data_IF_045947041181
#
_entry.id   IF_045947041181
#
_cell.length_a   1.000
_cell.length_b   1.000
_cell.length_c   1.000
_cell.angle_alpha   90.00
_cell.angle_beta   90.00
_cell.angle_gamma   90.00
#
_symmetry.space_group_name_H-M   'P 1'
#
loop_
_entity.id
_entity.type
_entity.pdbx_description
1 polymer ?
#
# COMPACT_ATOMS: atom_id res chain seq x y z
N UNK A 1 -71.84 11.63 -22.53
CA UNK A 1 -72.50 12.86 -22.03
C UNK A 1 -73.12 12.24 -20.78
N UNK A 2 -72.43 11.99 -19.65
CA UNK A 2 -73.53 11.54 -18.60
C UNK A 2 -73.21 12.25 -17.59
N UNK A 3 -74.08 13.67 -17.02
CA UNK A 3 -73.62 14.60 -15.78
C UNK A 3 -73.81 13.53 -14.26
N UNK A 4 -72.97 13.50 -13.29
CA UNK A 4 -73.33 13.25 -12.18
C UNK A 4 -73.49 14.38 -11.33
N UNK A 5 -74.59 14.65 -10.90
CA UNK A 5 -75.40 15.40 -9.91
C UNK A 5 -74.54 15.47 -8.59
N UNK A 6 -73.78 16.32 -7.73
CA UNK A 6 -73.39 16.56 -6.60
C UNK A 6 -74.13 16.81 -5.52
N UNK A 7 -74.53 15.94 -4.20
CA UNK A 7 -76.06 16.46 -3.61
C UNK A 7 -75.43 17.44 -2.21
N UNK A 8 -76.38 18.91 -2.19
CA UNK A 8 -75.76 19.49 -1.28
C UNK A 8 -76.37 19.01 0.19
N UNK A 9 -75.67 18.81 0.95
CA UNK A 9 -75.61 18.12 2.28
C UNK A 9 -75.74 20.00 3.13
N UNK A 10 -76.65 19.91 3.72
CA UNK A 10 -77.31 21.11 4.28
C UNK A 10 -76.26 21.86 5.60
N UNK A 11 -76.23 22.39 5.90
CA UNK A 11 -74.77 23.54 6.72
C UNK A 11 -75.06 23.08 8.07
N UNK A 12 -76.24 22.53 8.66
CA UNK A 12 -76.74 22.42 10.35
C UNK A 12 -76.02 20.83 10.55
N UNK A 13 -76.36 19.72 10.03
CA UNK A 13 -75.42 18.43 9.51
C UNK A 13 -74.26 18.39 10.43
N UNK A 14 -73.62 19.15 9.47
CA UNK A 14 -72.03 20.13 9.28
C UNK A 14 -71.52 20.00 10.52
N UNK A 15 -71.97 21.34 11.26
CA UNK A 15 -71.78 21.70 12.54
C UNK A 15 -71.34 20.59 13.59
N UNK A 16 -72.58 20.05 13.77
CA UNK A 16 -72.83 18.70 15.14
C UNK A 16 -71.96 17.45 14.53
N UNK A 17 -71.23 17.49 13.29
CA UNK A 17 -70.65 16.19 13.18
C UNK A 17 -69.01 16.75 13.45
N UNK A 18 -68.92 18.08 13.30
CA UNK A 18 -67.09 18.73 13.32
C UNK A 18 -66.97 18.76 15.09
N UNK A 19 -68.03 19.45 15.62
CA UNK A 19 -68.35 19.22 17.31
C UNK A 19 -68.07 17.73 18.04
N UNK A 20 -68.52 16.66 17.31
CA UNK A 20 -68.16 15.12 17.89
C UNK A 20 -66.82 14.50 17.79
N UNK A 21 -66.50 14.76 16.24
CA UNK A 21 -64.85 14.85 15.60
C UNK A 21 -63.82 15.42 16.94
N UNK A 22 -63.92 16.49 17.74
CA UNK A 22 -63.13 17.50 17.93
C UNK A 22 -62.91 16.72 19.36
N UNK A 23 -64.09 15.84 19.80
CA UNK A 23 -64.30 15.70 21.55
C UNK A 23 -63.76 14.54 21.27
N UNK A 24 -63.49 13.50 20.10
CA UNK A 24 -62.79 12.58 20.43
C UNK A 24 -61.35 12.44 19.94
N UNK A 25 -61.27 13.97 20.00
CA UNK A 25 -59.62 13.26 19.53
C UNK A 25 -58.72 14.27 20.89
N UNK A 26 -59.63 14.41 21.87
CA UNK A 26 -58.67 14.91 23.32
C UNK A 26 -58.55 14.29 24.07
N UNK A 27 -58.65 12.51 24.22
CA UNK A 27 -58.62 11.51 24.63
C UNK A 27 -57.69 10.59 24.86
N UNK A 28 -57.15 10.58 23.07
CA UNK A 28 -55.87 10.02 22.95
C UNK A 28 -54.71 10.40 22.97
N UNK A 29 -54.36 12.02 23.91
CA UNK A 29 -52.97 12.43 24.17
C UNK A 29 -52.04 11.76 25.40
N UNK A 30 -52.37 10.37 25.65
CA UNK A 30 -50.91 9.89 26.65
C UNK A 30 -50.30 8.73 26.02
N UNK A 31 -48.88 9.84 25.48
CA UNK A 31 -48.08 8.84 25.43
C UNK A 31 -47.93 7.82 25.10
N UNK A 32 -47.66 7.07 23.42
CA UNK A 32 -46.79 5.95 23.69
C UNK A 32 -45.64 6.92 22.88
N UNK A 33 -44.27 6.51 23.64
CA UNK A 33 -43.23 6.28 23.19
C UNK A 33 -43.55 5.45 21.52
N UNK A 34 -43.61 5.49 21.07
CA UNK A 34 -43.36 4.03 19.83
C UNK A 34 -42.14 4.05 19.30
N UNK A 35 -41.80 3.11 20.20
CA UNK A 35 -40.78 2.35 19.73
C UNK A 35 -40.91 1.79 18.43
N UNK A 36 -40.82 2.44 17.66
CA UNK A 36 -40.51 2.33 16.21
C UNK A 36 -39.64 0.82 16.28
N UNK A 37 -40.11 0.20 15.96
CA UNK A 37 -39.78 -1.02 15.85
C UNK A 37 -38.35 -0.92 14.65
N UNK A 38 -37.16 -1.57 14.97
CA UNK A 38 -35.53 -1.22 14.42
C UNK A 38 -35.78 -2.05 12.87
N UNK A 39 -36.06 -0.74 11.55
CA UNK A 39 -36.10 -1.63 10.49
C UNK A 39 -35.00 -2.72 10.08
N UNK A 40 -35.34 -3.09 9.08
CA UNK A 40 -34.07 -4.36 8.85
C UNK A 40 -32.74 -4.17 8.68
N UNK A 41 -32.82 -2.83 8.75
CA UNK A 41 -31.32 -2.98 8.75
C UNK A 41 -30.30 -2.35 10.24
N UNK A 42 -30.94 -2.26 11.23
CA UNK A 42 -30.85 -1.14 12.60
C UNK A 42 -30.40 -3.05 13.20
N UNK A 43 -28.96 -3.46 13.75
CA UNK A 43 -28.67 -4.17 14.60
C UNK A 43 -28.47 -3.83 16.05
N UNK A 44 -28.16 -3.07 16.42
CA UNK A 44 -28.18 -2.31 17.48
C UNK A 44 -28.65 -1.43 17.84
N UNK A 45 -28.98 -0.54 18.81
CA UNK A 45 -29.60 0.83 19.33
C UNK A 45 -29.39 0.76 21.15
N UNK A 46 -28.50 1.74 21.20
CA UNK A 46 -27.91 2.24 22.44
C UNK A 46 -28.58 3.78 22.92
N UNK A 47 -29.61 4.14 23.32
CA UNK A 47 -30.42 5.90 23.78
C UNK A 47 -30.70 5.98 22.57
N UNK A 48 -30.41 7.27 21.56
CA UNK A 48 -30.80 7.36 20.59
C UNK A 48 -29.97 7.34 19.25
N UNK A 49 -28.30 6.71 19.36
CA UNK A 49 -28.27 5.98 18.95
C UNK A 49 -28.20 4.40 18.16
N UNK A 50 -28.03 4.44 16.69
CA UNK A 50 -28.29 2.94 15.98
C UNK A 50 -27.02 2.90 15.32
N UNK A 51 -26.84 1.34 15.55
CA UNK A 51 -26.09 1.10 14.81
C UNK A 51 -27.01 0.38 13.14
N UNK A 52 -25.75 0.16 12.45
CA UNK A 52 -26.92 -0.19 10.79
C UNK A 52 -25.95 -0.98 10.19
N UNK A 53 -26.70 -2.04 9.89
CA UNK A 53 -25.50 -3.27 9.17
C UNK A 53 -24.71 -2.28 8.14
N UNK A 54 -25.06 -1.75 6.99
CA UNK A 54 -24.27 -1.26 6.57
C UNK A 54 -22.86 -0.63 7.21
N UNK A 55 -22.53 -0.20 8.23
CA UNK A 55 -21.52 0.38 9.02
C UNK A 55 -20.92 -1.22 9.24
N UNK A 56 -21.25 -2.20 9.13
CA UNK A 56 -20.76 -3.56 9.37
C UNK A 56 -20.04 -4.02 8.27
N UNK A 57 -20.81 -3.49 7.30
CA UNK A 57 -20.63 -4.02 5.95
C UNK A 57 -19.48 -3.06 5.57
N UNK A 58 -19.31 -2.07 5.73
CA UNK A 58 -18.17 -0.78 5.13
C UNK A 58 -16.97 -1.26 5.72
N UNK A 59 -16.82 -1.83 7.08
CA UNK A 59 -15.67 -2.36 8.02
C UNK A 59 -15.00 -3.67 7.52
N UNK A 60 -16.26 -4.34 7.03
CA UNK A 60 -15.77 -5.81 7.03
C UNK A 60 -14.51 -6.18 6.14
N UNK A 61 -13.66 -7.00 6.76
CA UNK A 61 -12.92 -7.62 5.38
C UNK A 61 -13.47 -8.63 4.08
N UNK A 62 -13.21 -8.04 3.11
CA UNK A 62 -13.92 -9.04 1.89
C UNK A 62 -13.69 -10.23 1.89
N UNK A 63 -12.64 -10.69 2.41
CA UNK A 63 -12.24 -11.99 2.38
C UNK A 63 -12.96 -13.21 3.48
N UNK A 64 -13.98 -12.46 4.48
CA UNK A 64 -14.50 -13.38 5.39
C UNK A 64 -15.62 -14.00 4.99
N UNK A 65 -15.31 -15.54 5.07
CA UNK A 65 -16.50 -16.06 4.57
C UNK A 65 -17.49 -16.89 5.83
N UNK A 66 -19.19 -16.62 5.57
CA UNK A 66 -20.01 -17.26 6.19
C UNK A 66 -19.91 -17.24 7.95
N UNK A 67 -19.13 -18.39 8.53
CA UNK A 67 -19.67 -18.29 10.10
C UNK A 67 -18.28 -17.26 10.41
N UNK A 68 -17.30 -16.58 9.90
CA UNK A 68 -16.24 -15.73 10.36
C UNK A 68 -16.84 -14.26 9.82
N UNK A 69 -17.82 -14.18 8.85
CA UNK A 69 -18.65 -12.68 8.97
C UNK A 69 -19.65 -12.50 10.02
N UNK A 70 -20.56 -13.59 10.53
CA UNK A 70 -21.07 -13.70 11.32
C UNK A 70 -20.44 -13.21 12.64
N UNK A 71 -19.44 -14.01 13.07
CA UNK A 71 -18.57 -13.78 14.50
C UNK A 71 -18.04 -12.17 14.05
N UNK A 72 -17.39 -12.03 13.09
CA UNK A 72 -17.29 -10.41 12.93
C UNK A 72 -18.27 -9.22 13.63
N UNK A 73 -19.08 -9.93 12.57
CA UNK A 73 -20.85 -8.86 13.18
C UNK A 73 -21.06 -8.82 14.41
N UNK A 74 -21.30 -9.73 15.36
CA UNK A 74 -20.95 -10.41 16.67
C UNK A 74 -20.18 -9.23 17.31
N UNK A 75 -19.07 -9.34 16.91
CA UNK A 75 -17.61 -8.70 17.81
C UNK A 75 -17.50 -7.07 17.25
N UNK A 76 -18.10 -6.89 16.56
CA UNK A 76 -18.63 -5.59 15.89
C UNK A 76 -19.49 -5.13 16.75
N UNK A 77 -20.53 -5.56 16.90
CA UNK A 77 -22.06 -4.95 17.63
C UNK A 77 -21.35 -4.99 19.29
N UNK A 78 -20.84 -5.13 19.89
CA UNK A 78 -20.10 -5.41 21.24
C UNK A 78 -19.43 -4.49 21.75
N UNK A 79 -18.32 -4.50 20.40
CA UNK A 79 -17.32 -3.62 20.32
C UNK A 79 -18.29 -1.79 20.49
N UNK A 80 -19.34 -1.54 19.41
CA UNK A 80 -19.88 -1.08 19.37
C UNK A 80 -20.83 -0.30 20.55
N UNK A 81 -21.42 -1.55 21.31
CA UNK A 81 -22.05 -1.18 22.28
C UNK A 81 -21.16 -0.51 23.33
N UNK A 82 -20.04 -1.28 23.68
CA UNK A 82 -19.19 -0.56 24.92
C UNK A 82 -18.53 0.85 24.37
N UNK A 83 -18.27 0.79 23.26
CA UNK A 83 -17.91 2.67 22.83
C UNK A 83 -19.11 3.57 23.44
N UNK A 84 -20.01 3.25 22.69
CA UNK A 84 -21.00 4.33 23.17
C UNK A 84 -21.56 4.22 24.69
N UNK A 85 -21.36 2.81 25.59
CA UNK A 85 -21.78 3.02 26.87
C UNK A 85 -20.35 4.29 27.27
N UNK A 86 -18.89 3.79 27.31
CA UNK A 86 -17.81 4.99 27.69
C UNK A 86 -18.05 6.10 27.19
N UNK A 87 -18.45 6.19 26.21
CA UNK A 87 -18.57 7.76 25.55
C UNK A 87 -19.54 8.51 25.91
N UNK A 88 -20.68 7.95 26.54
CA UNK A 88 -21.92 8.74 27.72
C UNK A 88 -21.15 8.65 29.36
N UNK A 89 -20.68 7.76 29.76
CA UNK A 89 -19.88 8.16 30.91
C UNK A 89 -18.47 8.81 31.16
N UNK A 90 -18.47 8.96 29.87
CA UNK A 90 -16.94 10.06 29.69
C UNK A 90 -17.49 11.57 29.47
N UNK A 91 -18.41 11.62 29.15
CA UNK A 91 -19.13 13.04 29.07
C UNK A 91 -19.85 13.68 30.24
N UNK A 92 -20.00 12.79 31.19
CA UNK A 92 -20.27 12.93 32.50
C UNK A 92 -19.24 13.43 33.32
N UNK A 93 -18.02 12.80 32.95
CA UNK A 93 -17.09 12.46 34.01
C UNK A 93 -16.01 13.85 33.41
N UNK A 94 -15.36 14.02 32.35
CA UNK A 94 -14.62 15.08 31.79
C UNK A 94 -15.07 16.41 31.55
N UNK A 95 -14.98 17.28 31.99
CA UNK A 95 -15.20 18.38 31.64
C UNK A 95 -15.04 19.14 30.28
N UNK A 96 -15.44 19.54 29.43
CA UNK A 96 -15.37 20.22 28.21
C UNK A 96 -14.92 19.23 26.88
N UNK A 97 -15.54 17.71 27.16
CA UNK A 97 -14.56 16.47 26.35
C UNK A 97 -15.65 16.54 24.96
N UNK A 98 -16.66 17.46 24.82
CA UNK A 98 -17.53 17.05 23.35
C UNK A 98 -16.68 18.18 23.02
N UNK A 99 -16.27 19.63 22.81
CA UNK A 99 -15.73 20.77 22.04
C UNK A 99 -14.31 19.97 22.19
N UNK A 100 -13.36 19.36 23.02
CA UNK A 100 -12.48 18.72 22.76
C UNK A 100 -12.13 18.16 21.58
N UNK A 101 -13.52 17.23 21.68
CA UNK A 101 -13.63 16.05 20.83
C UNK A 101 -13.78 16.13 19.62
N UNK A 102 -14.69 17.65 19.11
CA UNK A 102 -14.79 18.05 17.64
C UNK A 102 -14.02 18.61 17.15
N UNK A 103 -13.03 19.74 18.04
CA UNK A 103 -11.80 20.26 17.41
C UNK A 103 -10.61 19.27 16.68
N UNK A 104 -10.90 17.63 17.84
CA UNK A 104 -10.18 16.76 17.18
C UNK A 104 -10.40 15.77 16.00
N UNK A 105 -11.88 16.12 16.07
CA UNK A 105 -12.04 15.28 14.56
C UNK A 105 -12.37 16.38 13.30
N UNK A 106 -12.19 17.71 13.95
CA UNK A 106 -12.22 18.29 12.93
C UNK A 106 -10.93 18.49 12.11
N UNK A 107 -10.00 18.25 13.00
CA UNK A 107 -8.72 17.82 12.55
C UNK A 107 -8.42 17.09 12.26
N UNK A 108 -8.54 15.80 12.08
CA UNK A 108 -8.60 14.85 11.27
C UNK A 108 -9.35 14.46 10.50
N UNK A 109 -10.83 14.83 10.07
CA UNK A 109 -11.53 14.88 9.20
C UNK A 109 -10.66 15.92 7.78
N UNK A 110 -9.72 16.94 8.45
CA UNK A 110 -9.58 17.78 6.98
C UNK A 110 -8.06 17.00 6.67
N UNK A 111 -7.15 15.95 7.57
CA UNK A 111 -5.99 15.38 7.51
C UNK A 111 -5.95 14.23 6.69
N UNK A 112 -7.40 13.23 7.00
CA UNK A 112 -8.06 12.47 6.21
C UNK A 112 -8.68 12.67 4.47
N UNK A 113 -9.11 14.01 4.80
CA UNK A 113 -9.76 14.29 3.36
C UNK A 113 -8.28 14.78 2.51
N UNK A 114 -7.74 15.66 3.22
CA UNK A 114 -5.84 15.94 2.32
C UNK A 114 -5.49 15.00 2.00
N UNK A 115 -5.40 13.67 2.71
CA UNK A 115 -4.81 12.35 2.40
C UNK A 115 -5.65 11.53 1.29
N UNK A 116 -6.68 11.37 1.12
CA UNK A 116 -7.17 10.80 0.24
C UNK A 116 -7.29 11.51 -1.20
N UNK A 117 -7.17 13.28 -0.88
CA UNK A 117 -7.27 14.05 -2.10
C UNK A 117 -5.48 14.01 -2.81
N UNK A 118 -4.04 14.02 -1.90
CA UNK A 118 -3.47 13.50 -2.40
C UNK A 118 -3.31 12.26 -3.18
N UNK A 119 -3.97 11.26 -2.54
CA UNK A 119 -4.12 9.90 -3.20
C UNK A 119 -4.40 9.77 -4.50
N UNK A 120 -5.86 10.44 -4.62
CA UNK A 120 -6.19 10.71 -6.13
C UNK A 120 -5.34 11.16 -7.40
N UNK A 121 -4.68 12.40 -6.48
CA UNK A 121 -3.90 12.79 -7.57
C UNK A 121 -3.13 11.91 -8.16
N UNK A 122 -2.05 11.61 -7.03
CA UNK A 122 -1.25 10.36 -7.71
C UNK A 122 -1.66 8.89 -8.49
N UNK A 123 -3.11 8.46 -7.92
CA UNK A 123 -3.46 7.73 -9.33
C UNK A 123 -3.83 8.18 -10.58
N UNK A 124 -4.53 9.29 -10.70
CA UNK A 124 -4.53 9.92 -11.66
C UNK A 124 -3.55 10.47 -12.47
N UNK A 125 -1.83 10.96 -12.05
CA UNK A 125 -1.34 11.61 -12.96
C UNK A 125 0.18 10.64 -12.59
N UNK A 126 -0.06 9.68 -11.40
CA UNK A 126 1.76 8.89 -11.69
C UNK A 126 1.97 8.18 -12.92
N UNK A 127 0.69 7.14 -13.47
CA UNK A 127 1.49 6.97 -15.04
C UNK A 127 1.34 8.09 -16.09
N UNK A 128 1.44 9.31 -15.54
CA UNK A 128 1.87 10.79 -16.94
C UNK A 128 3.51 10.91 -16.63
N UNK A 129 4.21 10.57 -15.58
CA UNK A 129 5.35 11.27 -15.00
C UNK A 129 6.32 9.75 -15.80
N UNK A 130 6.92 10.00 -16.77
CA UNK A 130 7.84 10.03 -17.39
C UNK A 130 9.37 10.28 -16.90
N UNK A 131 10.31 9.19 -16.75
CA UNK A 131 11.91 9.54 -16.06
C UNK A 131 12.19 9.02 -16.97
N UNK A 132 12.98 9.98 -18.04
CA UNK A 132 14.36 10.08 -18.81
C UNK A 132 15.24 9.39 -18.55
N UNK A 133 16.50 8.57 -19.68
CA UNK A 133 17.71 8.16 -19.09
C UNK A 133 18.46 9.33 -18.86
N UNK A 134 18.26 10.96 -19.37
CA UNK A 134 19.19 12.00 -18.58
C UNK A 134 18.44 12.37 -17.81
N UNK A 135 17.32 12.42 -17.01
CA UNK A 135 17.34 12.17 -15.67
C UNK A 135 17.69 11.52 -14.61
N UNK A 136 18.00 10.21 -14.90
CA UNK A 136 18.33 8.98 -13.99
C UNK A 136 20.11 9.47 -14.15
N UNK A 137 21.07 9.66 -15.30
CA UNK A 137 22.08 10.16 -15.08
C UNK A 137 22.23 11.28 -14.90
N UNK A 138 21.42 12.19 -14.47
CA UNK A 138 21.71 13.61 -13.52
C UNK A 138 21.58 13.28 -12.39
N UNK A 139 20.55 12.48 -11.82
CA UNK A 139 19.92 12.18 -10.80
C UNK A 139 21.57 11.58 -9.80
N UNK A 140 22.17 10.40 -10.54
CA UNK A 140 22.91 9.74 -10.46
C UNK A 140 24.55 11.00 -10.30
N UNK A 141 24.67 11.64 -11.11
CA UNK A 141 25.94 12.11 -10.98
C UNK A 141 25.70 13.09 -10.17
N UNK A 142 24.46 13.75 -9.86
CA UNK A 142 24.06 15.13 -8.68
C UNK A 142 24.37 14.54 -7.48
N UNK A 143 24.06 13.48 -6.94
CA UNK A 143 23.97 13.08 -5.69
C UNK A 143 24.39 11.56 -5.51
N UNK A 144 26.19 12.18 -5.62
CA UNK A 144 26.74 10.27 -5.82
C UNK A 144 27.49 9.93 -4.23
N UNK A 145 27.05 10.67 -3.50
CA UNK A 145 26.92 10.11 -2.26
C UNK A 145 26.05 9.44 -1.46
N UNK A 146 25.11 9.02 -2.45
CA UNK A 146 23.58 8.75 -2.04
C UNK A 146 23.65 6.88 -2.62
N UNK A 147 24.62 7.01 -3.29
CA UNK A 147 25.11 5.59 -4.15
C UNK A 147 26.27 4.83 -3.89
N UNK A 148 26.93 5.08 -2.82
CA UNK A 148 27.82 4.61 -2.19
C UNK A 148 26.95 3.04 -1.53
N UNK A 149 27.95 2.28 -1.56
CA UNK A 149 27.57 0.51 -1.28
C UNK A 149 27.91 0.46 0.76
N UNK A 150 26.96 0.12 1.19
CA UNK A 150 27.15 -0.48 2.45
C UNK A 150 27.34 -2.15 2.48
N UNK A 151 27.61 -2.43 1.11
CA UNK A 151 27.99 -3.87 1.75
C UNK A 151 28.91 -4.15 0.61
N UNK A 152 29.01 -5.56 0.71
CA UNK A 152 29.78 -6.11 -0.76
C UNK A 152 28.38 -6.80 -1.79
N UNK A 153 28.92 -6.01 -2.81
CA UNK A 153 28.22 -6.91 -4.20
C UNK A 153 29.29 -7.83 -5.26
N UNK A 154 29.02 -8.94 -5.67
CA UNK A 154 29.95 -9.67 -6.70
C UNK A 154 29.27 -9.80 -7.11
N UNK A 155 29.73 -9.59 -9.17
CA UNK A 155 29.36 -10.07 -9.82
C UNK A 155 30.23 -11.11 -10.77
N UNK A 156 30.00 -12.11 -10.98
CA UNK A 156 30.55 -13.90 -11.16
C UNK A 156 30.28 -14.47 -12.01
N UNK A 157 30.62 -15.25 -12.80
CA UNK A 157 30.36 -16.79 -13.95
C UNK A 157 30.45 -18.04 -12.93
N UNK A 158 29.34 -18.40 -12.69
CA UNK A 158 29.30 -19.88 -12.07
C UNK A 158 28.37 -20.86 -13.14
N UNK A 159 29.04 -21.84 -12.68
CA UNK A 159 28.70 -23.42 -13.30
C UNK A 159 28.91 -24.61 -12.51
N UNK A 160 28.04 -25.36 -12.31
CA UNK A 160 27.70 -26.68 -11.50
C UNK A 160 27.62 -28.03 -12.49
N UNK A 161 28.92 -28.62 -12.76
CA UNK A 161 28.72 -30.10 -13.27
C UNK A 161 29.12 -31.22 -12.78
N UNK A 162 28.55 -32.33 -12.98
CA UNK A 162 29.05 -33.70 -12.32
C UNK A 162 29.97 -33.98 -13.20
N UNK A 163 30.38 -33.25 -14.21
CA UNK A 163 31.48 -33.85 -15.46
C UNK A 163 32.71 -33.25 -14.99
N UNK A 164 33.90 -34.32 -14.28
CA UNK A 164 35.11 -33.87 -14.13
C UNK A 164 35.92 -33.22 -15.17
N UNK A 165 37.02 -32.70 -14.61
CA UNK A 165 37.91 -32.37 -15.90
C UNK A 165 37.63 -31.55 -16.92
N UNK A 166 37.02 -30.24 -16.67
CA UNK A 166 36.70 -29.66 -17.61
C UNK A 166 37.19 -28.77 -18.15
N UNK A 167 38.35 -28.65 -18.97
CA UNK A 167 39.36 -27.76 -19.44
C UNK A 167 38.63 -26.80 -20.33
N UNK A 168 37.60 -27.32 -21.44
CA UNK A 168 37.34 -26.19 -22.43
C UNK A 168 36.23 -25.07 -21.48
N UNK A 169 35.30 -25.68 -20.30
CA UNK A 169 34.87 -25.30 -19.91
C UNK A 169 35.96 -24.50 -18.71
N UNK A 170 36.46 -23.82 -18.55
CA UNK A 170 37.77 -23.12 -17.67
C UNK A 170 37.82 -21.95 -18.52
N UNK A 171 38.48 -22.84 -19.96
CA UNK A 171 39.00 -21.84 -21.42
C UNK A 171 37.86 -21.09 -21.70
N UNK A 172 36.79 -21.24 -21.87
CA UNK A 172 35.74 -20.14 -21.96
C UNK A 172 35.38 -19.51 -20.80
N UNK A 173 35.61 -20.25 -19.36
CA UNK A 173 35.06 -19.08 -18.65
C UNK A 173 36.31 -17.83 -18.40
N UNK A 174 37.79 -17.92 -18.93
CA UNK A 174 38.34 -16.88 -19.08
C UNK A 174 38.67 -15.95 -19.80
N UNK A 175 37.44 -15.81 -20.79
CA UNK A 175 37.78 -14.88 -21.95
C UNK A 175 36.59 -13.88 -21.75
N UNK A 176 36.34 -12.64 -21.84
CA UNK A 176 35.89 -11.63 -21.69
C UNK A 176 34.84 -11.60 -23.33
N UNK A 177 35.45 -12.37 -24.09
CA UNK A 177 34.70 -11.83 -25.86
C UNK A 177 33.48 -12.41 -25.53
N UNK A 178 32.86 -11.56 -26.20
CA UNK A 178 31.63 -12.11 -26.24
C UNK A 178 30.94 -13.40 -27.44
N UNK A 179 31.45 -13.95 -27.81
CA UNK A 179 31.64 -14.83 -28.82
C UNK A 179 32.32 -15.97 -28.34
N UNK A 180 33.05 -15.73 -27.10
CA UNK A 180 33.16 -17.21 -25.49
C UNK A 180 32.51 -17.14 -25.17
N UNK A 181 31.75 -16.15 -24.47
CA UNK A 181 30.78 -16.31 -23.37
C UNK A 181 29.55 -16.73 -24.11
N UNK A 182 28.89 -16.68 -25.29
CA UNK A 182 27.67 -17.34 -26.13
C UNK A 182 28.05 -18.20 -26.00
N UNK A 183 29.54 -19.29 -26.40
CA UNK A 183 29.61 -20.48 -26.54
C UNK A 183 29.96 -21.48 -25.04
N UNK A 184 30.29 -20.34 -24.32
CA UNK A 184 29.99 -20.56 -22.79
C UNK A 184 28.65 -20.91 -22.27
N UNK A 185 27.91 -20.33 -22.89
CA UNK A 185 26.08 -19.85 -22.72
C UNK A 185 25.81 -21.62 -22.74
N UNK A 186 25.91 -22.01 -24.44
CA UNK A 186 25.86 -22.92 -24.78
C UNK A 186 26.26 -24.07 -24.22
N UNK A 187 28.05 -24.27 -23.79
CA UNK A 187 28.09 -25.42 -23.00
C UNK A 187 27.32 -25.20 -21.62
N UNK A 188 27.23 -24.46 -21.04
CA UNK A 188 26.49 -24.41 -19.41
C UNK A 188 25.17 -25.19 -19.90
N UNK A 189 23.99 -24.69 -20.82
CA UNK A 189 23.09 -25.14 -21.35
C UNK A 189 23.01 -26.92 -21.16
N UNK A 190 23.98 -26.92 -22.11
CA UNK A 190 23.88 -28.23 -22.42
C UNK A 190 25.11 -29.69 -21.50
N UNK A 191 25.50 -29.10 -20.82
CA UNK A 191 26.43 -29.88 -19.61
C UNK A 191 26.17 -29.43 -18.04
N UNK A 192 25.89 -28.48 -17.51
CA UNK A 192 25.86 -27.99 -16.57
C UNK A 192 24.34 -28.68 -16.02
N UNK A 193 24.09 -28.81 -14.47
CA UNK A 193 23.30 -28.62 -13.59
C UNK A 193 22.72 -27.61 -12.72
N UNK A 194 23.57 -26.29 -12.96
CA UNK A 194 23.47 -25.24 -12.27
C UNK A 194 24.25 -24.27 -12.69
N UNK A 195 23.85 -23.15 -13.31
CA UNK A 195 25.05 -21.91 -13.89
C UNK A 195 24.00 -20.65 -13.80
N UNK A 196 24.90 -19.32 -14.07
CA UNK A 196 24.30 -18.17 -13.25
C UNK A 196 26.24 -17.55 -14.83
N UNK A 197 25.70 -16.97 -15.55
CA UNK A 197 26.13 -16.43 -16.67
C UNK A 197 25.83 -15.07 -16.94
N UNK A 198 25.30 -14.31 -15.90
CA UNK A 198 24.56 -13.03 -16.44
C UNK A 198 25.21 -11.84 -15.25
N UNK A 199 25.58 -11.13 -15.97
CA UNK A 199 25.78 -9.75 -15.61
C UNK A 199 25.45 -9.26 -14.28
N UNK A 200 24.21 -9.89 -13.37
CA UNK A 200 23.92 -9.34 -12.49
C UNK A 200 24.42 -9.09 -11.14
N UNK A 201 24.21 -8.43 -10.21
CA UNK A 201 25.27 -8.25 -8.94
C UNK A 201 24.41 -9.23 -7.83
N UNK A 202 25.13 -9.58 -6.91
CA UNK A 202 24.64 -10.64 -6.10
C UNK A 202 25.27 -9.81 -4.55
N UNK A 203 24.37 -9.76 -2.88
CA UNK A 203 24.95 -10.04 -2.23
C UNK A 203 25.79 -11.04 -1.59
N UNK A 204 26.31 -10.78 -0.10
CA UNK A 204 26.95 -11.86 0.57
C UNK A 204 25.99 -12.89 1.01
N UNK A 205 24.60 -12.46 1.22
CA UNK A 205 23.76 -13.96 1.57
C UNK A 205 23.54 -14.75 0.34
N UNK A 206 23.48 -14.05 -1.07
CA UNK A 206 23.23 -14.67 -2.02
C UNK A 206 24.49 -15.63 -2.90
N UNK A 207 25.49 -14.68 -2.44
CA UNK A 207 26.52 -16.14 -3.32
C UNK A 207 27.01 -16.78 -2.22
N UNK A 208 26.72 -17.19 -0.51
CA UNK A 208 26.90 -17.69 0.17
C UNK A 208 25.53 -19.36 -0.04
N UNK A 209 24.34 -18.64 -0.46
CA UNK A 209 23.31 -19.44 -0.73
C UNK A 209 24.05 -20.46 -2.21
N UNK A 210 24.53 -19.50 -2.89
CA UNK A 210 25.22 -20.47 -4.28
C UNK A 210 26.57 -21.11 -4.78
N UNK A 211 27.09 -21.10 -3.41
CA UNK A 211 27.90 -21.61 -3.25
C UNK A 211 28.04 -22.74 -2.32
N UNK A 212 26.53 -22.43 -1.61
CA UNK A 212 26.56 -23.46 -0.55
C UNK A 212 27.18 -23.65 0.85
N UNK A 213 27.72 -22.16 0.78
CA UNK A 213 28.57 -22.15 2.06
C UNK A 213 30.25 -22.54 2.42
N UNK A 214 30.60 -23.17 0.50
CA UNK A 214 31.85 -23.82 0.52
C UNK A 214 32.73 -22.53 -0.10
N UNK A 215 34.08 -22.26 1.03
CA UNK A 215 34.45 -21.74 -0.04
C UNK A 215 34.21 -20.61 -0.26
N UNK A 216 33.35 -19.41 0.38
CA UNK A 216 33.15 -18.49 0.39
C UNK A 216 34.38 -17.29 0.17
N UNK A 217 35.27 -17.10 1.51
CA UNK A 217 36.48 -16.92 1.76
C UNK A 217 37.55 -16.85 0.59
N UNK A 218 37.28 -18.19 0.47
CA UNK A 218 38.21 -18.29 -1.34
C UNK A 218 37.57 -17.53 -2.06
N UNK A 219 36.32 -17.77 -2.59
CA UNK A 219 35.62 -17.04 -3.77
C UNK A 219 35.81 -15.78 -4.15
N UNK A 220 35.42 -15.00 -2.64
CA UNK A 220 36.09 -13.84 -2.34
C UNK A 220 37.53 -12.78 -3.12
N UNK A 221 38.05 -13.79 -3.03
CA UNK A 221 40.01 -13.44 -3.00
C UNK A 221 39.81 -14.26 -3.98
N UNK A 222 39.06 -14.60 -5.10
CA UNK A 222 39.13 -15.65 -6.56
C UNK A 222 40.39 -14.41 -7.55
N UNK A 223 40.80 -15.04 -8.44
CA UNK A 223 41.35 -13.94 -9.31
C UNK A 223 39.99 -13.84 -10.27
N UNK A 224 40.08 -12.21 -10.89
CA UNK A 224 39.34 -12.23 -11.73
C UNK A 224 39.41 -12.97 -13.35
N UNK A 225 40.38 -13.27 -13.38
CA UNK A 225 41.09 -14.16 -14.68
C UNK A 225 40.79 -15.84 -14.75
N UNK A 226 40.99 -16.04 -13.77
CA UNK A 226 41.21 -17.05 -13.66
C UNK A 226 39.71 -18.54 -12.70
N UNK A 227 39.28 -18.90 -13.24
CA UNK A 227 37.75 -19.61 -12.46
C UNK A 227 38.81 -20.35 -11.24
N UNK A 228 37.85 -20.37 -10.36
CA UNK A 228 38.14 -20.87 -8.96
C UNK A 228 37.15 -22.40 -8.48
N UNK A 229 37.85 -23.66 -8.91
CA UNK A 229 37.47 -24.80 -8.74
C UNK A 229 37.26 -25.51 -7.84
N UNK A 230 36.25 -26.07 -7.32
CA UNK A 230 36.62 -26.87 -5.84
C UNK A 230 35.05 -28.12 -5.97
N UNK A 231 34.98 -28.83 -5.70
CA UNK A 231 34.02 -30.26 -5.79
C UNK A 231 33.21 -30.64 -4.23
N UNK A 232 31.90 -31.36 -4.59
CA UNK A 232 31.12 -30.75 -3.19
C UNK A 232 30.19 -32.55 -3.58
N UNK A 233 30.26 -33.43 -2.56
CA UNK A 233 29.42 -34.54 -2.53
C UNK A 233 28.05 -34.36 -2.33
N UNK A 234 26.76 -34.98 -3.00
CA UNK A 234 25.73 -34.81 -2.67
C UNK A 234 25.27 -36.51 -3.25
N UNK A 235 25.24 -37.13 -1.55
CA UNK A 235 25.20 -38.67 -1.29
C UNK A 235 26.61 -39.04 -2.41
N UNK A 236 26.20 -40.51 -3.20
CA UNK A 236 27.21 -40.63 -4.20
C UNK A 236 27.99 -39.47 -5.48
N UNK A 237 27.13 -38.69 -5.86
CA UNK A 237 27.16 -37.92 -6.69
C UNK A 237 28.23 -36.90 -6.78
N UNK A 238 29.31 -36.41 -7.19
CA UNK A 238 30.47 -35.49 -6.94
C UNK A 238 29.77 -34.41 -7.75
N UNK A 239 29.82 -33.41 -7.27
CA UNK A 239 29.66 -31.96 -7.87
C UNK A 239 30.63 -31.31 -8.12
N UNK A 240 30.94 -30.77 -9.36
CA UNK A 240 32.29 -29.71 -10.18
C UNK A 240 31.60 -28.58 -9.78
N UNK A 241 32.64 -27.54 -9.28
CA UNK A 241 31.69 -26.05 -9.25
C UNK A 241 33.13 -24.93 -9.79
N UNK A 242 32.60 -24.13 -11.04
CA UNK A 242 33.40 -23.71 -11.36
C UNK A 242 32.56 -21.87 -11.45
N UNK A 243 33.71 -20.54 -10.34
CA UNK A 243 33.74 -19.42 -9.86
C UNK A 243 34.47 -18.52 -10.88
N UNK A 244 33.99 -17.93 -11.23
CA UNK A 244 34.73 -16.90 -11.69
C UNK A 244 34.49 -15.37 -11.34
N UNK A 245 35.32 -14.43 -10.77
CA UNK A 245 34.69 -13.43 -10.23
C UNK A 245 34.59 -12.42 -11.01
N UNK A 246 33.56 -11.76 -11.72
CA UNK A 246 34.01 -10.55 -12.68
C UNK A 246 34.50 -9.12 -11.99
N UNK A 247 33.69 -9.18 -11.04
CA UNK A 247 33.82 -7.84 -10.55
C UNK A 247 33.35 -7.73 -8.64
N UNK A 248 34.29 -7.07 -7.79
CA UNK A 248 33.60 -6.83 -6.51
C UNK A 248 33.67 -5.40 -6.33
N UNK A 249 32.41 -5.14 -5.40
CA UNK A 249 32.00 -3.92 -4.98
C UNK A 249 32.31 -4.12 -3.63
N UNK A 250 33.05 -3.32 -2.81
CA UNK A 250 33.29 -3.06 -1.43
C UNK A 250 32.48 -2.10 -0.52
N UNK A 251 31.96 -2.17 1.05
CA UNK A 251 31.46 -0.87 1.26
C UNK A 251 32.19 0.61 1.30
N UNK A 252 31.78 1.37 0.89
CA UNK A 252 32.54 2.90 0.73
C UNK A 252 32.75 2.81 -1.34
N UNK A 253 32.28 2.14 -1.90
CA UNK A 253 32.77 1.91 -3.07
C UNK A 253 31.22 2.66 -4.13
N UNK A 254 31.66 2.94 -4.94
CA UNK A 254 30.30 3.83 -5.72
C UNK A 254 29.81 2.59 -6.00
N UNK A 255 28.32 2.50 -5.91
CA UNK A 255 27.47 1.32 -6.84
C UNK A 255 27.00 2.19 -8.44
N UNK A 256 27.50 0.80 -9.23
CA UNK A 256 27.40 1.18 -10.56
C UNK A 256 25.36 1.75 -10.74
N UNK A 257 25.41 2.51 -12.03
CA UNK A 257 23.67 2.46 -12.31
C UNK A 257 23.14 1.84 -12.25
N UNK A 258 23.40 0.45 -12.77
CA UNK A 258 22.70 -0.18 -13.30
C UNK A 258 22.27 -1.10 -12.12
N UNK A 259 22.94 -1.23 -10.30
CA UNK A 259 22.83 -1.38 -9.41
C UNK A 259 20.86 -0.63 -8.99
N UNK A 260 21.72 0.82 -9.16
CA UNK A 260 20.97 1.83 -8.28
C UNK A 260 19.57 2.33 -9.19
N UNK A 261 19.66 2.29 -10.72
CA UNK A 261 19.01 2.68 -11.56
C UNK A 261 17.48 2.61 -10.87
N UNK A 262 16.29 1.36 -10.35
CA UNK A 262 15.13 1.15 -10.17
C UNK A 262 14.61 2.29 -9.17
N UNK A 263 15.91 2.32 -8.23
CA UNK A 263 15.89 3.24 -6.71
C UNK A 263 15.88 4.70 -7.35
N UNK A 264 16.88 5.03 -8.51
CA UNK A 264 16.65 6.30 -8.65
C UNK A 264 15.24 6.53 -9.60
N UNK A 265 14.68 5.77 -10.30
CA UNK A 265 13.41 6.23 -11.07
C UNK A 265 12.70 6.22 -9.98
N UNK A 266 12.27 5.53 -8.82
CA UNK A 266 11.46 5.82 -7.70
C UNK A 266 11.64 6.88 -6.85
N UNK A 267 12.80 7.24 -6.73
CA UNK A 267 13.31 8.66 -5.84
C UNK A 267 12.49 9.65 -6.96
N UNK A 268 12.91 9.73 -8.02
CA UNK A 268 12.37 10.99 -9.33
C UNK A 268 10.87 10.76 -8.99
N UNK A 269 10.73 9.82 -9.45
CA UNK A 269 8.85 9.90 -9.50
C UNK A 269 8.21 10.13 -8.33
N UNK A 270 8.62 9.95 -6.70
CA UNK A 270 8.00 10.23 -5.62
C UNK A 270 8.52 11.73 -5.37
N UNK A 271 9.80 12.39 -5.69
CA UNK A 271 9.69 13.57 -5.32
C UNK A 271 9.31 14.44 -6.90
N UNK A 272 9.04 14.10 -7.80
CA UNK A 272 8.09 14.51 -8.76
C UNK A 272 6.85 14.85 -7.85
N UNK A 273 6.14 13.53 -7.82
CA UNK A 273 4.25 13.29 -7.02
C UNK A 273 4.60 15.03 -6.05
N UNK A 274 5.56 14.57 -5.19
CA UNK A 274 5.36 15.40 -3.90
C UNK A 274 5.76 16.85 -4.05
N UNK A 275 6.29 17.36 -5.38
CA UNK A 275 6.22 18.67 -5.90
C UNK A 275 4.95 18.81 -6.58
N UNK A 276 4.41 17.77 -7.09
CA UNK A 276 2.80 18.34 -8.16
C UNK A 276 2.45 18.62 -6.72
N UNK A 277 1.89 17.66 -5.95
CA UNK A 277 1.03 17.94 -4.82
C UNK A 277 1.12 19.43 -4.15
N UNK A 278 2.09 19.37 -4.24
CA UNK A 278 2.44 20.96 -3.45
C UNK A 278 2.03 21.69 -4.05
N UNK A 279 2.34 22.05 -5.48
CA UNK A 279 2.22 22.74 -6.50
C UNK A 279 0.72 23.40 -6.47
N UNK A 280 -0.06 21.82 -6.40
CA UNK A 280 -1.68 21.64 -6.39
C UNK A 280 -2.26 22.73 -5.47
N UNK A 281 -1.36 22.18 -3.73
CA UNK A 281 -2.17 23.00 -2.98
C UNK A 281 -2.14 24.33 -2.78
N UNK A 282 -0.92 24.84 -3.36
CA UNK A 282 -0.51 25.84 -3.74
C UNK A 282 -1.32 26.56 -4.34
N UNK A 283 -1.75 26.33 -5.78
CA UNK A 283 -2.59 27.08 -6.13
C UNK A 283 -4.27 26.94 -5.80
N UNK A 284 -4.66 26.07 -5.07
CA UNK A 284 -6.24 26.25 -4.39
C UNK A 284 -6.15 27.18 -4.04
N UNK A 285 -4.66 27.25 -2.69
CA UNK A 285 -5.05 28.42 -1.73
C UNK A 285 -5.24 29.58 -2.61
N UNK A 286 -3.93 30.12 -2.93
CA UNK A 286 -4.20 31.10 -4.14
C UNK A 286 -5.58 31.24 -4.83
N UNK A 287 -6.11 30.57 -5.47
CA UNK A 287 -7.66 30.52 -5.95
C UNK A 287 -8.50 31.15 -4.72
N UNK A 288 -8.67 30.39 -3.76
CA UNK A 288 -9.35 31.09 -2.35
C UNK A 288 -8.90 32.09 -2.02
N UNK A 289 -7.31 32.77 -1.86
CA UNK A 289 -7.35 34.20 -2.09
C UNK A 289 -7.81 35.10 -2.91
N UNK A 290 -7.47 34.99 -4.13
CA UNK A 290 -8.29 35.46 -4.96
C UNK A 290 -9.42 35.39 -5.27
N UNK A 291 -10.56 34.96 -4.79
CA UNK A 291 -11.72 34.74 -4.33
C UNK A 291 -12.78 35.00 -2.91
N UNK A 292 -11.42 35.16 -2.47
CA UNK A 292 -11.88 36.59 -0.97
C UNK A 292 -12.57 35.24 0.02
N UNK A 293 -11.96 34.04 -0.53
CA UNK A 293 -12.73 32.77 0.51
C UNK A 293 -11.78 32.44 1.74
N UNK A 294 -10.99 33.54 2.01
CA UNK A 294 -9.92 33.19 2.97
C UNK A 294 -9.48 34.96 3.96
N UNK A 295 -10.03 35.15 5.21
CA UNK A 295 -10.11 36.29 6.02
C UNK A 295 -9.48 35.73 7.06
N UNK A 296 -7.94 36.43 7.10
CA UNK A 296 -7.51 36.31 8.59
C UNK A 296 -8.08 37.98 9.40
N UNK A 297 -8.06 37.06 10.73
CA UNK A 297 -8.22 38.20 12.00
C UNK A 297 -6.68 37.70 12.19
N UNK A 298 -6.31 39.25 12.73
CA UNK A 298 -5.31 39.27 12.80
C UNK A 298 -5.50 40.05 14.59
N UNK A 299 -5.20 39.17 15.71
CA UNK A 299 -5.88 38.98 17.01
C UNK A 299 -5.24 40.39 17.97
N UNK A 300 -5.42 41.18 18.37
CA UNK A 300 -5.30 42.74 18.95
C UNK A 300 -5.16 42.66 20.36
#
# INVERSE_FOLDING_TARGET
MKRYSVNYISSRVRNNLLCFLAVLFSVYGTGCDSVSQPGKDVLARYGGNQLLREEIDFFMPEDLQNADSARYAEQYIDKWIRRQTIKEEAKKEIEDLDKKLQFALDNYEAELVASEFAKHLIESKAQQIRVTEGDILNHYTKYPERFVSNGNFYQFFYVRTILPNQYKLQNLMRSDEPEKIEELRQWAKDNANEWRLDSSYVQDSELDRISKGYYFGNIRKANTKTPYVYSSKEGKQTNFHFFRMLQVIEPGDQLPLRIVRDRIISSIKNQTINTMIQQTEARLIEAARKSNKIKIFDEE
#
